data_IF_306801758901
#
_entry.id   IF_306801758901
#
_cell.length_a   1.000
_cell.length_b   1.000
_cell.length_c   1.000
_cell.angle_alpha   90.00
_cell.angle_beta   90.00
_cell.angle_gamma   90.00
#
_symmetry.space_group_name_H-M   'P 1'
#
loop_
_entity.id
_entity.type
_entity.pdbx_description
1 polymer ?
#
# COMPACT_ATOMS: atom_id res chain seq x y z
N UNK A 1 10.91 3.68 -16.23
CA UNK A 1 11.25 2.02 -15.79
C UNK A 1 10.07 1.65 -15.12
N UNK A 2 9.41 0.16 -15.60
CA UNK A 2 8.62 -0.41 -14.64
C UNK A 2 9.38 -1.00 -13.38
N UNK A 3 8.67 -1.12 -12.29
CA UNK A 3 9.05 -1.10 -11.09
C UNK A 3 8.02 -2.76 -10.56
N UNK A 4 8.71 -3.54 -10.02
CA UNK A 4 8.16 -4.91 -9.53
C UNK A 4 8.10 -4.63 -8.24
N UNK A 5 7.03 -5.04 -7.59
CA UNK A 5 7.33 -5.02 -5.55
C UNK A 5 7.09 -6.97 -5.64
N UNK A 6 8.04 -7.23 -5.19
CA UNK A 6 8.05 -8.75 -4.32
C UNK A 6 7.43 -8.58 -3.06
N UNK A 7 6.33 -9.13 -2.43
CA UNK A 7 6.03 -8.54 -1.15
C UNK A 7 5.66 -10.01 -0.57
N UNK A 8 6.60 -10.10 1.05
CA UNK A 8 5.96 -10.83 1.51
C UNK A 8 6.13 -10.57 3.22
N UNK A 9 5.90 -11.53 3.99
CA UNK A 9 5.11 -11.06 5.44
C UNK A 9 4.15 -10.56 5.26
N UNK A 10 4.61 -9.29 6.60
CA UNK A 10 3.78 -7.90 6.86
C UNK A 10 3.99 -6.85 6.04
N UNK A 11 2.90 -6.15 4.94
CA UNK A 11 3.36 -5.77 4.26
C UNK A 11 2.40 -4.08 4.81
N UNK A 12 2.57 -3.30 5.26
CA UNK A 12 1.55 -2.50 6.41
C UNK A 12 2.03 -0.94 6.38
N UNK A 13 0.81 -0.10 6.54
CA UNK A 13 1.52 1.31 6.34
C UNK A 13 2.34 2.31 5.55
N UNK A 14 3.16 2.66 5.40
CA UNK A 14 3.95 2.80 4.36
C UNK A 14 4.77 1.76 3.54
N UNK A 15 4.81 0.33 4.04
CA UNK A 15 5.53 -0.42 2.86
C UNK A 15 4.31 -0.61 2.29
N UNK A 16 2.80 -1.08 2.67
CA UNK A 16 1.75 -0.88 1.39
C UNK A 16 1.50 0.52 0.89
N UNK A 17 1.92 1.55 1.05
CA UNK A 17 1.92 3.07 0.50
C UNK A 17 2.61 2.68 -0.86
N UNK A 18 4.01 2.13 -0.57
CA UNK A 18 5.28 1.93 -1.38
C UNK A 18 5.09 0.88 -1.96
N UNK A 19 3.79 -0.27 -2.43
CA UNK A 19 3.59 -1.05 -2.77
C UNK A 19 3.01 -0.94 -3.68
N UNK A 20 1.68 -0.20 -3.46
CA UNK A 20 0.95 0.59 -4.20
C UNK A 20 1.92 1.54 -5.04
N UNK A 21 2.37 1.99 -5.31
CA UNK A 21 3.52 2.76 -6.00
C UNK A 21 3.58 2.15 -7.27
N UNK A 22 4.29 0.75 -6.82
CA UNK A 22 4.64 0.41 -7.57
C UNK A 22 3.82 -0.33 -9.00
N UNK A 23 4.74 -0.79 -10.23
CA UNK A 23 3.52 -1.35 -11.41
C UNK A 23 3.10 -2.06 -11.29
N UNK A 24 3.94 -3.56 -11.18
CA UNK A 24 3.62 -4.93 -10.77
C UNK A 24 4.28 -5.56 -9.06
N UNK A 25 2.81 -5.70 -8.94
CA UNK A 25 3.37 -7.10 -7.40
C UNK A 25 3.14 -8.20 -7.51
N UNK A 26 3.93 -9.17 -7.02
CA UNK A 26 3.77 -10.27 -6.50
C UNK A 26 3.66 -10.58 -5.29
N UNK A 27 3.71 -11.69 -4.95
CA UNK A 27 3.30 -11.78 -3.26
C UNK A 27 3.95 -13.10 -3.21
N UNK A 28 4.22 -13.47 -1.96
CA UNK A 28 4.11 -14.96 -1.34
C UNK A 28 3.11 -15.34 0.02
N UNK A 29 2.65 -16.71 -0.05
CA UNK A 29 1.46 -16.96 0.17
C UNK A 29 1.55 -16.98 1.81
N UNK A 30 2.66 -16.42 1.97
CA UNK A 30 2.93 -15.40 3.53
C UNK A 30 2.08 -14.36 3.85
N UNK A 31 1.71 -13.44 2.58
CA UNK A 31 1.99 -12.26 2.74
C UNK A 31 0.33 -11.75 3.79
N UNK A 32 0.84 -10.78 4.53
CA UNK A 32 -0.35 -9.92 5.30
C UNK A 32 -0.14 -8.26 4.68
N UNK A 33 -1.26 -7.81 3.54
CA UNK A 33 -1.07 -6.67 3.30
C UNK A 33 -2.37 -5.80 4.32
N UNK A 34 -2.27 -4.58 4.34
CA UNK A 34 -3.22 -3.60 5.28
C UNK A 34 -2.59 -2.45 5.92
N UNK A 35 -3.62 -1.50 6.19
CA UNK A 35 -3.43 -0.33 6.98
C UNK A 35 -3.78 -0.26 8.25
N UNK A 36 -3.39 -0.53 9.18
CA UNK A 36 -3.81 -1.08 11.09
C UNK A 36 -3.37 0.57 11.56
N UNK A 37 -3.42 1.66 10.90
CA UNK A 37 -3.00 3.54 11.68
C UNK A 37 -3.73 3.47 12.41
N UNK A 38 -4.85 2.85 12.49
CA UNK A 38 -5.93 3.60 13.56
C UNK A 38 -5.91 2.65 14.94
N UNK A 39 -5.33 1.51 14.66
CA UNK A 39 -4.90 0.65 15.36
C UNK A 39 -3.78 0.57 16.39
N UNK A 40 -2.46 1.24 15.75
CA UNK A 40 -1.23 1.35 16.10
C UNK A 40 -0.46 2.89 16.05
N UNK A 41 -0.65 3.48 15.54
CA UNK A 41 0.22 4.64 15.23
C UNK A 41 -0.82 5.81 15.54
N UNK A 42 -2.57 5.96 15.05
CA UNK A 42 -3.17 6.70 15.67
C UNK A 42 -3.07 8.48 14.50
N UNK A 43 -2.44 7.85 13.52
CA UNK A 43 -2.19 8.88 12.64
C UNK A 43 -3.03 8.94 10.81
N UNK A 44 -3.43 9.44 10.23
CA UNK A 44 -3.75 9.82 8.80
C UNK A 44 -2.87 9.24 7.60
N UNK A 45 -3.56 8.89 6.58
CA UNK A 45 -2.94 8.76 4.96
C UNK A 45 -3.12 10.26 4.35
N UNK A 46 -2.16 11.10 3.68
CA UNK A 46 -2.15 11.34 3.11
C UNK A 46 -3.20 11.43 1.59
N UNK A 47 -4.81 11.97 1.61
CA UNK A 47 -5.17 12.03 0.22
C UNK A 47 -4.39 11.37 -0.88
N UNK A 48 -3.50 12.04 -1.22
CA UNK A 48 -2.84 11.30 -2.08
C UNK A 48 -2.52 9.71 -2.46
N UNK A 49 -2.30 9.28 -1.24
CA UNK A 49 -1.85 7.90 -0.74
C UNK A 49 -3.51 7.23 -0.82
N UNK A 50 -4.43 7.60 -0.23
CA UNK A 50 -5.89 6.87 -0.09
C UNK A 50 -6.27 7.12 -1.17
N UNK A 51 -6.26 8.07 -2.36
CA UNK A 51 -6.78 7.84 -3.79
C UNK A 51 -5.86 6.67 -4.32
N UNK A 52 -4.49 6.39 -4.37
CA UNK A 52 -4.22 5.46 -5.08
C UNK A 52 -4.43 4.28 -4.68
N UNK A 53 -4.55 3.77 -2.95
CA UNK A 53 -5.12 2.81 -2.34
C UNK A 53 -6.87 2.45 -2.72
N UNK A 54 -7.48 3.47 -3.04
CA UNK A 54 -8.78 3.35 -3.67
C UNK A 54 -9.02 3.08 -4.74
N UNK A 55 -8.31 3.91 -5.66
CA UNK A 55 -8.03 3.46 -6.78
C UNK A 55 -7.22 1.41 -7.44
N UNK A 56 -6.64 0.95 -6.43
CA UNK A 56 -6.30 -0.54 -6.72
C UNK A 56 -7.36 -1.31 -5.67
N UNK A 57 -7.79 -1.18 -4.88
CA UNK A 57 -8.90 -1.94 -3.46
C UNK A 57 -10.28 -1.48 -3.84
N UNK A 58 -10.58 -0.49 -4.55
CA UNK A 58 -12.27 -0.17 -4.39
C UNK A 58 -12.34 0.54 -3.16
N UNK A 59 -12.76 1.65 -2.75
CA UNK A 59 -13.20 2.66 -1.50
C UNK A 59 -13.96 1.33 -0.56
N UNK A 60 -14.45 0.68 -0.91
CA UNK A 60 -15.17 -0.23 0.38
C UNK A 60 -14.21 -1.31 1.01
N UNK A 61 -13.06 -1.74 0.40
CA UNK A 61 -12.27 -2.40 1.02
C UNK A 61 -10.75 -1.72 1.67
N UNK A 62 -11.04 -0.46 1.30
CA UNK A 62 -9.78 0.99 1.66
C UNK A 62 -10.23 1.26 3.51
N UNK A 63 -11.80 1.48 3.28
CA UNK A 63 -12.86 1.17 4.59
C UNK A 63 -12.30 0.41 5.58
N UNK A 64 -12.90 -0.75 5.07
CA UNK A 64 -12.25 -2.07 6.13
C UNK A 64 -11.23 -2.19 6.46
N UNK A 65 -10.10 -2.00 5.36
CA UNK A 65 -9.14 -2.30 6.07
C UNK A 65 -8.39 -1.10 7.07
N UNK A 66 -8.70 0.07 7.02
CA UNK A 66 -8.26 1.43 7.82
C UNK A 66 -9.31 1.24 9.06
N UNK A 67 -10.36 0.50 9.34
CA UNK A 67 -11.53 1.07 10.28
C UNK A 67 -11.17 -0.42 11.20
N UNK A 68 -11.36 -1.46 10.54
CA UNK A 68 -11.36 -2.57 11.17
C UNK A 68 -9.64 -3.14 11.73
N UNK A 69 -8.53 -2.72 10.97
CA UNK A 69 -7.09 -3.04 11.27
C UNK A 69 -6.89 -4.44 10.76
N UNK A 70 -7.83 -5.16 10.09
CA UNK A 70 -7.67 -6.34 9.42
C UNK A 70 -6.75 -6.08 8.29
N UNK A 71 -5.74 -7.43 8.09
CA UNK A 71 -5.00 -7.50 7.65
C UNK A 71 -5.47 -8.40 6.36
N UNK A 72 -5.15 -8.11 4.91
CA UNK A 72 -5.86 -9.35 3.59
C UNK A 72 -4.95 -10.41 3.93
N UNK A 73 -5.13 -11.73 3.66
CA UNK A 73 -4.48 -12.33 3.25
C UNK A 73 -3.92 -12.36 1.47
N UNK A 74 -3.03 -13.74 1.01
CA UNK A 74 -2.29 -13.66 -0.40
C UNK A 74 -3.89 -13.46 -0.88
N UNK A 75 -4.62 -14.39 -1.29
CA UNK A 75 -5.57 -14.42 -1.80
C UNK A 75 -6.73 -13.62 -1.92
N UNK A 76 -6.70 -12.98 -1.04
CA UNK A 76 -7.45 -11.95 -0.73
C UNK A 76 -7.28 -10.65 -1.31
N UNK A 77 -5.60 -10.61 -1.94
CA UNK A 77 -4.87 -9.77 -2.34
C UNK A 77 -4.71 -9.67 -4.14
N UNK A 78 -4.75 -11.08 -4.25
CA UNK A 78 -4.86 -11.80 -5.40
C UNK A 78 -6.31 -11.34 -6.08
N UNK A 79 -7.31 -11.74 -5.14
CA UNK A 79 -8.96 -11.33 -5.85
C UNK A 79 -9.02 -9.93 -5.71
N UNK A 80 -8.44 -8.98 -5.12
CA UNK A 80 -8.90 -7.59 -5.36
C UNK A 80 -8.04 -7.00 -6.27
N UNK A 81 -7.37 -8.25 -6.81
CA UNK A 81 -6.65 -7.33 -8.41
C UNK A 81 -5.26 -6.67 -7.71
N UNK A 82 -4.82 -6.66 -6.42
CA UNK A 82 -4.48 -5.84 -6.01
C UNK A 82 -2.48 -6.18 -6.17
N UNK A 83 -2.45 -7.72 -5.88
CA UNK A 83 -1.20 -8.56 -6.48
C UNK A 83 -1.93 -9.16 -7.79
N UNK A 84 -0.58 -9.44 -8.72
CA UNK A 84 -0.77 -10.28 -9.84
C UNK A 84 -0.74 -12.13 -9.99
N UNK A 85 -0.05 -12.00 -9.12
CA UNK A 85 0.50 -13.42 -8.82
C UNK A 85 0.94 -13.78 -7.28
N UNK A 86 0.71 -15.21 -6.79
CA UNK A 86 0.95 -15.46 -5.58
C UNK A 86 1.79 -16.94 -6.06
N UNK A 87 2.44 -16.82 -4.94
CA UNK A 87 3.52 -18.17 -5.41
C UNK A 87 3.85 -18.67 -3.54
N UNK A 88 4.26 -19.73 -3.78
CA UNK A 88 4.02 -20.61 -2.62
C UNK A 88 5.31 -19.94 -1.16
N UNK A 89 6.45 -19.73 -1.60
CA UNK A 89 7.81 -18.84 -0.85
C UNK A 89 7.74 -17.81 -1.67
N UNK A 90 8.68 -17.13 -0.51
CA UNK A 90 9.62 -16.09 -0.91
C UNK A 90 10.62 -16.25 -1.84
N UNK A 91 11.62 -17.69 -1.85
CA UNK A 91 12.32 -17.37 -2.89
C UNK A 91 11.57 -18.00 -5.01
N UNK A 92 10.63 -18.73 -4.84
CA UNK A 92 9.48 -19.06 -6.11
C UNK A 92 9.41 -16.91 -6.52
N UNK A 93 8.70 -16.51 -5.53
CA UNK A 93 8.29 -15.40 -5.57
C UNK A 93 9.96 -14.61 -6.37
N UNK A 94 10.40 -14.33 -5.65
CA UNK A 94 11.85 -14.01 -6.28
C UNK A 94 12.18 -14.06 -7.52
N UNK A 95 12.21 -15.67 -7.91
CA UNK A 95 12.57 -15.75 -8.91
C UNK A 95 11.96 -15.54 -10.14
N UNK A 96 10.47 -15.52 -10.35
CA UNK A 96 9.75 -15.43 -10.75
C UNK A 96 9.20 -13.73 -10.61
N UNK A 97 9.49 -12.76 -10.01
CA UNK A 97 9.74 -11.44 -10.19
C UNK A 97 10.87 -11.60 -11.52
N UNK A 98 12.26 -12.08 -11.08
CA UNK A 98 13.41 -12.00 -11.73
C UNK A 98 13.23 -12.34 -13.38
N UNK A 99 12.23 -13.42 -13.64
CA UNK A 99 11.71 -13.91 -14.84
C UNK A 99 10.85 -12.72 -15.52
N UNK A 100 9.69 -12.25 -15.01
CA UNK A 100 9.07 -11.06 -15.39
C UNK A 100 9.89 -9.93 -15.88
N UNK A 101 10.96 -9.19 -14.91
CA UNK A 101 12.28 -8.33 -15.22
C UNK A 101 12.72 -8.63 -16.65
N UNK A 102 13.24 -9.59 -16.55
CA UNK A 102 13.72 -10.08 -17.72
C UNK A 102 12.57 -10.06 -19.04
N UNK A 103 11.48 -10.41 -19.52
CA UNK A 103 10.54 -10.46 -20.18
C UNK A 103 10.17 -9.19 -20.33
N UNK A 104 10.51 -7.59 -19.48
CA UNK A 104 10.18 -6.64 -19.95
C UNK A 104 10.88 -5.82 -20.34
N UNK A 105 12.23 -6.60 -20.58
CA UNK A 105 13.42 -5.98 -21.45
C UNK A 105 13.62 -6.21 -22.81
N UNK A 106 12.83 -7.61 -23.19
CA UNK A 106 12.07 -7.85 -24.63
C UNK A 106 10.72 -7.00 -25.14
N UNK A 107 10.81 -6.24 -24.36
CA UNK A 107 9.41 -5.29 -24.46
C UNK A 107 9.96 -3.48 -25.43
N UNK A 108 9.10 -3.39 -26.26
CA UNK A 108 9.08 -2.57 -26.77
C UNK A 108 9.00 -1.31 -26.23
N UNK A 109 10.60 -0.03 -25.45
CA UNK A 109 10.61 0.48 -24.50
C UNK A 109 9.83 1.72 -24.84
N UNK A 110 10.01 2.13 -25.67
CA UNK A 110 8.73 3.75 -26.24
C UNK A 110 7.49 3.11 -25.48
N UNK A 111 6.92 2.30 -26.05
CA UNK A 111 5.73 1.67 -26.05
C UNK A 111 5.69 1.70 -24.28
N UNK A 112 6.11 0.77 -23.83
CA UNK A 112 5.86 0.97 -22.17
C UNK A 112 6.50 2.06 -21.46
N UNK A 113 6.91 3.11 -22.11
CA UNK A 113 7.27 4.33 -21.42
C UNK A 113 6.18 5.06 -21.52
N UNK A 114 5.52 5.29 -23.06
CA UNK A 114 3.98 5.72 -22.96
C UNK A 114 2.97 5.43 -22.26
N UNK A 115 3.21 4.06 -22.54
CA UNK A 115 2.01 3.58 -21.53
C UNK A 115 2.00 4.05 -20.29
N UNK A 116 3.02 3.77 -19.33
CA UNK A 116 2.96 4.38 -18.01
C UNK A 116 2.97 5.87 -17.54
N UNK A 117 2.91 6.41 -18.75
CA UNK A 117 2.94 7.73 -18.46
C UNK A 117 1.60 8.22 -18.90
N UNK A 118 0.83 7.65 -19.68
CA UNK A 118 -0.47 7.61 -19.90
C UNK A 118 -1.06 7.52 -18.41
N UNK A 119 -1.02 6.35 -18.06
CA UNK A 119 -1.30 5.48 -16.95
C UNK A 119 -1.22 6.84 -15.72
N UNK A 120 -0.32 6.99 -15.43
CA UNK A 120 0.15 8.67 -14.70
C UNK A 120 -0.65 9.78 -14.59
N UNK A 121 -0.40 10.05 -16.42
CA UNK A 121 -1.56 10.83 -16.26
C UNK A 121 -3.00 10.95 -15.80
N UNK A 122 -3.81 10.25 -16.06
CA UNK A 122 -4.78 9.74 -15.43
C UNK A 122 -5.11 9.42 -14.43
N UNK A 123 -4.11 9.22 -13.53
CA UNK A 123 -4.39 9.40 -12.30
C UNK A 123 -4.14 10.45 -11.68
N UNK A 124 -3.08 11.42 -12.08
CA UNK A 124 -3.51 12.64 -12.22
C UNK A 124 -4.40 13.86 -12.72
N UNK A 125 -5.31 13.21 -13.47
CA UNK A 125 -6.04 14.22 -14.47
C UNK A 125 -7.33 15.07 -13.89
N UNK A 126 -7.58 14.91 -12.16
CA UNK A 126 -8.12 15.40 -11.48
C UNK A 126 -7.59 15.72 -10.37
N UNK A 127 -7.90 17.35 -9.73
CA UNK A 127 -7.07 18.12 -8.61
C UNK A 127 -6.95 17.08 -7.74
N UNK A 128 -5.64 16.87 -7.05
CA UNK A 128 -6.01 16.53 -5.53
C UNK A 128 -6.92 17.15 -4.20
N UNK A 129 -7.93 17.26 -3.59
CA UNK A 129 -7.78 18.24 -2.60
C UNK A 129 -7.05 18.14 -1.74
N UNK A 130 -7.09 19.41 -1.28
CA UNK A 130 -6.18 20.02 -0.19
C UNK A 130 -6.31 18.68 1.40
N UNK A 131 -5.86 18.37 1.92
CA UNK A 131 -5.56 17.25 3.13
C UNK A 131 -4.95 18.10 4.33
N UNK A 132 -4.42 19.46 4.48
CA UNK A 132 -3.41 20.20 5.30
C UNK A 132 -3.88 19.71 6.55
N UNK A 133 -5.34 20.56 6.67
CA UNK A 133 -6.28 20.16 8.00
C UNK A 133 -6.33 19.30 8.46
N UNK A 134 -6.89 17.71 7.66
CA UNK A 134 -6.67 16.37 8.02
C UNK A 134 -5.33 15.94 9.03
N UNK A 135 -4.16 16.56 8.05
CA UNK A 135 -2.72 16.04 8.56
C UNK A 135 -2.66 16.56 9.74
N UNK A 136 -2.92 18.10 9.83
CA UNK A 136 -2.15 18.46 10.87
C UNK A 136 -3.19 17.80 12.04
N UNK A 137 -4.50 18.16 11.79
CA UNK A 137 -4.90 17.45 13.32
C UNK A 137 -4.90 15.92 13.79
N UNK A 138 -4.38 14.84 13.04
CA UNK A 138 -3.59 13.87 13.00
C UNK A 138 -2.21 13.90 13.99
N UNK A 139 -1.07 14.21 12.99
CA UNK A 139 -0.26 14.62 13.87
C UNK A 139 0.45 15.42 14.94
N UNK A 140 -0.71 16.13 15.09
CA UNK A 140 -0.55 17.19 15.98
C UNK A 140 -0.76 16.44 17.61
N UNK A 141 -1.83 16.13 17.35
CA UNK A 141 -2.54 15.32 18.26
C UNK A 141 -1.83 14.97 19.61
N UNK A 142 -2.30 14.65 20.98
CA UNK A 142 -2.00 13.84 22.02
C UNK A 142 -1.78 12.07 21.62
N UNK A 143 -3.13 11.53 20.61
CA UNK A 143 -2.86 10.01 20.41
C UNK A 143 -2.07 10.16 19.46
N UNK A 144 -1.41 10.62 18.71
CA UNK A 144 -0.36 10.47 17.45
C UNK A 144 1.38 10.11 18.63
N UNK A 145 1.09 11.43 19.43
CA UNK A 145 2.48 10.80 20.34
C UNK A 145 2.24 9.54 21.03
N UNK A 146 1.35 9.52 21.66
CA UNK A 146 0.59 8.59 22.40
C UNK A 146 0.92 6.74 21.30
N UNK A 147 0.43 6.98 20.56
CA UNK A 147 0.54 6.06 19.27
C UNK A 147 1.99 5.13 19.32
N UNK A 148 3.04 6.64 18.71
CA UNK A 148 4.51 6.45 18.68
C UNK A 148 5.21 5.85 20.00
N UNK A 149 4.97 6.63 21.35
CA UNK A 149 5.16 6.17 22.45
C UNK A 149 4.80 4.59 22.67
N UNK A 150 4.07 4.37 22.45
CA UNK A 150 3.31 2.70 23.01
C UNK A 150 3.75 2.03 21.64
N UNK A 151 3.98 2.54 20.43
CA UNK A 151 4.41 1.27 19.51
C UNK A 151 6.31 0.99 20.00
N UNK A 152 7.12 2.13 20.26
CA UNK A 152 8.47 2.26 21.00
C UNK A 152 8.64 1.25 22.23
N UNK A 153 7.38 1.17 23.02
CA UNK A 153 7.31 0.58 23.97
C UNK A 153 6.88 -0.53 24.09
N UNK A 154 6.27 -1.31 23.11
CA UNK A 154 5.79 -2.69 22.79
C UNK A 154 4.67 -2.88 23.69
N UNK A 155 3.29 -1.67 23.43
CA UNK A 155 2.26 -1.89 24.45
C UNK A 155 1.09 -1.32 24.16
N UNK A 156 0.13 -1.87 24.20
CA UNK A 156 -1.23 -1.00 23.72
C UNK A 156 -1.10 0.40 23.94
N UNK A 157 -2.14 1.15 22.89
CA UNK A 157 -1.79 3.09 22.99
C UNK A 157 -3.13 2.70 23.33
N UNK A 158 -3.31 4.52 24.59
CA UNK A 158 -4.37 4.85 25.15
C UNK A 158 -5.17 5.88 24.63
N UNK A 159 -6.20 5.47 23.57
CA UNK A 159 -6.43 6.87 22.82
C UNK A 159 -7.49 7.67 23.24
N UNK A 160 -6.82 8.88 23.08
CA UNK A 160 -8.14 10.16 23.45
C UNK A 160 -9.21 11.31 22.84
N UNK A 161 -8.86 10.78 21.64
CA UNK A 161 -9.56 11.87 20.57
C UNK A 161 -8.91 13.27 20.45
N UNK A 162 -8.19 13.70 20.95
CA UNK A 162 -7.14 15.00 21.18
C UNK A 162 -5.74 15.06 20.93
#
# INVERSE_FOLDING_TARGET
VPVIAALHGAVTGGGLVIAAAAHLRLASADVKIGMPIARTLGNCLAITNLRRLVALFGEARVAHMILTAELLSADQALASGFVHDVLETRDAMLARATTLAQRLTTMAPLTIQASLDGLRRLRHATACPDDSDLIAACYTSEDFAEGVAAFLEKRKPNWRGR
#
